data_IF_842564664217
#
_entry.id   IF_842564664217
#
_cell.length_a   1.000
_cell.length_b   1.000
_cell.length_c   1.000
_cell.angle_alpha   90.00
_cell.angle_beta   90.00
_cell.angle_gamma   90.00
#
_symmetry.space_group_name_H-M   'P 1'
#
loop_
_entity.id
_entity.type
_entity.pdbx_description
1 polymer ?
#
# COMPACT_ATOMS: atom_id res chain seq x y z
N UNK A 1 -29.80 -22.51 1.94
CA UNK A 1 -30.41 -23.06 3.33
C UNK A 1 -29.66 -22.06 4.19
N UNK A 2 -30.65 -22.50 5.19
CA UNK A 2 -29.97 -21.66 6.72
C UNK A 2 -29.05 -22.38 7.48
N UNK A 3 -27.65 -21.04 7.99
CA UNK A 3 -26.85 -21.78 8.71
C UNK A 3 -26.28 -20.87 9.73
N UNK A 4 -25.54 -22.13 10.60
CA UNK A 4 -25.18 -20.60 11.71
C UNK A 4 -24.01 -20.72 11.52
N UNK A 5 -23.32 -19.86 11.79
CA UNK A 5 -21.40 -19.44 12.04
C UNK A 5 -21.16 -19.18 13.08
N UNK A 6 -20.27 -19.93 13.95
CA UNK A 6 -19.62 -19.86 15.07
C UNK A 6 -17.81 -19.90 14.71
N UNK A 7 -17.73 -18.45 15.73
CA UNK A 7 -16.64 -18.03 16.16
C UNK A 7 -16.08 -17.94 17.65
N UNK A 8 -14.80 -18.07 17.66
CA UNK A 8 -14.29 -17.90 19.41
C UNK A 8 -12.75 -17.36 18.99
N UNK A 9 -12.16 -16.17 19.61
CA UNK A 9 -10.66 -15.82 19.71
C UNK A 9 -10.63 -15.76 18.38
N UNK A 10 -11.58 -14.90 17.36
CA UNK A 10 -11.10 -14.00 16.43
C UNK A 10 -10.76 -14.94 15.06
N UNK A 11 -11.40 -16.57 15.48
CA UNK A 11 -11.47 -17.32 14.87
C UNK A 11 -12.59 -18.05 14.46
N UNK A 12 -13.14 -18.68 12.98
CA UNK A 12 -14.07 -19.24 12.57
C UNK A 12 -14.14 -20.74 13.37
N UNK A 13 -14.60 -21.30 14.18
CA UNK A 13 -14.45 -22.80 14.59
C UNK A 13 -15.78 -23.70 13.87
N UNK A 14 -17.08 -23.18 13.55
CA UNK A 14 -17.59 -23.52 12.43
C UNK A 14 -18.64 -22.93 11.30
N UNK A 15 -19.20 -23.39 10.57
CA UNK A 15 -19.90 -23.34 9.60
C UNK A 15 -21.38 -23.99 8.92
N UNK A 16 -22.35 -23.66 9.35
CA UNK A 16 -23.52 -25.11 9.10
C UNK A 16 -24.07 -25.27 10.16
N UNK A 17 -24.25 -26.51 10.89
CA UNK A 17 -25.15 -26.98 12.12
C UNK A 17 -23.98 -26.37 13.31
N UNK A 18 -25.27 -25.44 14.64
CA UNK A 18 -24.19 -25.12 15.86
C UNK A 18 -24.22 -26.26 16.49
N UNK A 19 -22.61 -25.93 17.04
CA UNK A 19 -22.34 -26.44 18.52
C UNK A 19 -23.27 -26.56 19.33
N UNK A 20 -23.45 -27.85 19.87
CA UNK A 20 -25.02 -28.35 20.95
C UNK A 20 -24.31 -27.37 22.27
N UNK A 21 -23.13 -27.70 22.64
CA UNK A 21 -22.55 -27.01 23.78
C UNK A 21 -22.58 -25.47 23.62
N UNK A 22 -22.69 -24.47 24.10
CA UNK A 22 -22.73 -23.24 24.40
C UNK A 22 -22.01 -22.79 25.62
N UNK A 23 -21.17 -21.81 25.94
CA UNK A 23 -21.09 -21.37 27.25
C UNK A 23 -21.83 -20.54 27.41
N UNK A 24 -22.15 -19.98 28.69
CA UNK A 24 -23.36 -19.66 29.22
C UNK A 24 -23.01 -17.90 29.16
N UNK A 25 -21.53 -17.29 28.81
CA UNK A 25 -20.89 -16.32 28.05
C UNK A 25 -21.69 -16.14 26.21
N UNK A 26 -21.84 -16.87 25.72
CA UNK A 26 -21.74 -17.08 23.95
C UNK A 26 -23.17 -15.77 23.89
N UNK A 27 -22.41 -14.86 22.97
CA UNK A 27 -23.60 -14.09 22.37
C UNK A 27 -24.24 -14.53 21.07
N UNK A 28 -25.14 -14.68 21.72
CA UNK A 28 -25.75 -15.37 19.67
C UNK A 28 -26.93 -13.94 19.42
N UNK A 29 -26.70 -14.09 17.74
CA UNK A 29 -26.49 -12.77 16.52
C UNK A 29 -27.69 -13.51 15.95
N UNK A 30 -29.02 -12.99 15.78
CA UNK A 30 -29.34 -13.77 14.88
C UNK A 30 -29.79 -12.29 13.94
N UNK A 31 -29.15 -13.14 12.47
CA UNK A 31 -29.28 -12.28 11.34
C UNK A 31 -30.63 -12.33 10.37
N UNK A 32 -31.70 -12.65 10.97
CA UNK A 32 -32.89 -12.32 10.73
C UNK A 32 -33.25 -12.72 8.77
N UNK A 33 -32.27 -14.35 8.59
CA UNK A 33 -32.35 -14.36 7.69
C UNK A 33 -31.04 -13.47 6.14
N UNK A 34 -30.81 -12.68 7.12
CA UNK A 34 -29.41 -11.78 6.54
C UNK A 34 -28.62 -12.95 5.86
N UNK A 35 -27.43 -12.30 4.94
CA UNK A 35 -26.26 -13.01 4.72
C UNK A 35 -25.47 -12.44 5.20
N UNK A 36 -24.15 -13.71 6.16
CA UNK A 36 -23.22 -13.34 6.27
C UNK A 36 -21.89 -13.68 5.20
N UNK A 37 -21.27 -12.73 4.97
CA UNK A 37 -20.24 -13.27 4.16
C UNK A 37 -19.02 -12.21 5.07
N UNK A 38 -17.81 -13.05 3.93
CA UNK A 38 -16.17 -12.36 4.93
C UNK A 38 -16.69 -10.65 4.49
N UNK A 39 -15.67 -10.45 5.07
CA UNK A 39 -15.41 -8.76 5.40
C UNK A 39 -14.91 -8.44 3.85
N UNK A 40 -15.37 -7.18 3.14
CA UNK A 40 -15.11 -6.38 1.99
C UNK A 40 -13.30 -6.07 2.43
N UNK A 41 -12.69 -6.54 1.25
CA UNK A 41 -11.26 -5.82 1.16
C UNK A 41 -11.10 -5.12 0.25
N UNK A 42 -10.75 -3.97 0.15
CA UNK A 42 -10.22 -2.52 -0.31
C UNK A 42 -8.87 -2.45 -0.84
N UNK A 43 -8.99 -2.90 -1.87
CA UNK A 43 -7.38 -3.24 -2.54
C UNK A 43 -6.85 -1.62 -2.54
N UNK A 44 -7.74 -0.59 -3.05
CA UNK A 44 -7.09 0.78 -3.27
C UNK A 44 -7.83 1.57 -2.74
N UNK A 45 -7.50 2.49 -1.58
CA UNK A 45 -7.80 3.28 -0.81
C UNK A 45 -7.05 4.55 -0.43
N UNK A 46 -7.55 5.90 -0.37
CA UNK A 46 -6.84 6.70 -0.08
C UNK A 46 -7.08 7.33 1.31
N UNK A 47 -8.45 6.35 1.98
CA UNK A 47 -8.75 6.72 3.59
C UNK A 47 -7.35 7.51 4.64
N UNK A 48 -7.78 8.57 5.36
CA UNK A 48 -6.58 8.90 6.16
C UNK A 48 -5.63 9.28 5.61
N UNK A 49 -5.16 9.36 3.89
CA UNK A 49 -4.33 10.35 3.83
C UNK A 49 -5.09 11.46 2.91
N UNK A 50 -6.60 11.25 2.67
CA UNK A 50 -7.31 12.54 2.31
C UNK A 50 -8.64 12.08 3.04
N UNK A 51 -8.33 12.29 3.96
CA UNK A 51 -9.48 12.40 5.01
C UNK A 51 -10.66 13.69 4.89
N UNK A 52 -11.88 13.45 5.90
CA UNK A 52 -12.60 14.54 5.52
C UNK A 52 -12.61 14.85 6.89
N UNK A 53 -13.51 16.74 7.14
CA UNK A 53 -13.21 17.30 5.55
C UNK A 53 -12.19 17.53 4.74
N UNK A 54 -12.13 17.78 3.21
CA UNK A 54 -11.09 17.70 2.77
C UNK A 54 -10.63 19.04 2.89
N UNK A 55 -9.09 19.34 3.76
CA UNK A 55 -8.78 20.37 3.50
C UNK A 55 -7.31 20.46 3.48
N UNK A 56 -6.69 21.72 3.24
CA UNK A 56 -4.97 21.05 3.16
C UNK A 56 -4.60 20.78 4.07
N UNK A 57 -4.44 21.09 5.00
CA UNK A 57 -4.46 20.83 6.41
C UNK A 57 -4.17 19.44 6.63
N UNK A 58 -4.87 18.17 6.11
CA UNK A 58 -5.10 16.97 5.88
C UNK A 58 -4.78 16.31 4.44
N UNK A 59 -4.40 16.87 3.41
CA UNK A 59 -4.23 16.70 2.24
C UNK A 59 -2.72 15.78 2.10
N UNK A 60 -2.50 14.70 2.68
CA UNK A 60 -1.39 14.17 2.69
C UNK A 60 -0.76 13.00 1.89
N UNK A 61 -2.01 13.01 1.16
CA UNK A 61 -1.99 11.62 0.32
C UNK A 61 -0.88 11.52 -1.23
N UNK A 62 -0.45 13.14 -1.44
CA UNK A 62 0.88 13.21 -2.63
C UNK A 62 1.94 13.94 -1.91
N UNK A 63 3.26 13.08 -1.97
CA UNK A 63 4.66 13.70 -1.70
C UNK A 63 4.70 14.66 -3.27
N UNK A 64 4.25 15.38 -3.78
CA UNK A 64 4.82 15.85 -5.21
C UNK A 64 6.00 17.01 -5.48
N UNK A 65 6.67 16.49 -4.22
CA UNK A 65 8.32 17.50 -4.56
C UNK A 65 9.28 17.34 -5.91
N UNK A 66 8.99 15.60 -6.37
CA UNK A 66 9.74 14.85 -7.32
C UNK A 66 8.51 14.07 -7.85
N UNK A 67 9.47 13.77 -9.31
CA UNK A 67 8.96 12.64 -9.72
C UNK A 67 8.99 11.20 -8.97
N UNK A 68 10.13 11.20 -8.58
CA UNK A 68 10.50 9.60 -7.53
C UNK A 68 10.38 10.02 -6.45
N UNK A 69 9.42 9.44 -5.74
CA UNK A 69 9.30 9.44 -3.86
C UNK A 69 8.61 8.53 -3.37
N UNK A 70 9.78 7.35 -3.43
CA UNK A 70 9.71 6.43 -3.32
C UNK A 70 10.36 6.05 -1.70
N UNK A 71 10.74 7.01 -1.38
CA UNK A 71 10.99 6.85 0.24
C UNK A 71 10.02 6.67 1.52
N UNK A 72 8.84 8.03 0.80
CA UNK A 72 7.72 7.98 1.62
C UNK A 72 6.86 6.85 1.95
N UNK A 73 6.61 6.63 2.76
CA UNK A 73 5.14 5.89 2.79
C UNK A 73 4.10 6.25 3.62
N UNK A 74 2.83 5.63 2.75
CA UNK A 74 1.65 6.32 3.31
C UNK A 74 1.51 6.19 4.99
N UNK A 75 1.80 5.16 5.47
CA UNK A 75 1.61 5.10 7.11
C UNK A 75 1.51 6.40 7.73
N UNK A 76 2.97 6.99 7.65
CA UNK A 76 2.82 7.85 7.84
C UNK A 76 2.02 9.40 7.89
N UNK A 77 1.00 9.21 6.91
CA UNK A 77 0.22 10.26 6.70
C UNK A 77 -1.36 10.07 6.93
N UNK A 78 -1.46 8.29 7.68
CA UNK A 78 -2.67 8.23 7.83
C UNK A 78 -3.60 8.88 9.09
N UNK A 79 -4.22 9.56 9.24
CA UNK A 79 -4.99 9.76 10.17
C UNK A 79 -6.15 8.81 10.42
N UNK A 80 -5.77 8.40 11.59
CA UNK A 80 -6.66 7.14 11.86
C UNK A 80 -8.28 7.65 12.23
N UNK A 81 -8.14 8.68 12.77
CA UNK A 81 -9.71 9.45 13.31
C UNK A 81 -10.48 9.85 12.21
N UNK A 82 -9.96 9.78 10.72
CA UNK A 82 -11.15 10.32 9.55
C UNK A 82 -12.10 9.38 9.91
N UNK A 83 -13.13 9.92 9.63
CA UNK A 83 -14.79 9.42 9.40
C UNK A 83 -14.82 8.37 8.91
N UNK A 84 -14.26 8.99 7.71
CA UNK A 84 -14.23 7.74 6.03
C UNK A 84 -14.08 6.30 6.50
N UNK A 85 -13.53 5.89 7.69
CA UNK A 85 -13.41 4.52 8.27
C UNK A 85 -14.11 4.07 8.68
N UNK A 86 -15.14 4.96 9.38
CA UNK A 86 -16.39 4.37 10.48
C UNK A 86 -17.43 4.02 9.29
N UNK A 87 -17.50 4.97 8.11
CA UNK A 87 -18.23 4.86 6.67
C UNK A 87 -17.82 3.71 6.02
N UNK A 88 -16.83 3.45 5.69
CA UNK A 88 -16.52 1.84 5.14
C UNK A 88 -16.70 0.65 5.94
N UNK A 89 -16.74 0.66 7.11
CA UNK A 89 -16.78 -0.41 7.94
C UNK A 89 -18.41 -0.52 8.18
N UNK A 90 -19.07 0.58 7.97
CA UNK A 90 -20.21 0.72 7.83
C UNK A 90 -20.87 0.12 6.36
N UNK A 91 -20.05 0.02 5.52
CA UNK A 91 -20.20 -0.71 4.39
C UNK A 91 -19.97 -2.21 3.90
N UNK A 92 -19.39 -2.56 5.09
CA UNK A 92 -18.91 -4.14 5.09
C UNK A 92 -17.10 -4.26 4.58
N UNK A 93 -16.53 -2.92 4.87
CA UNK A 93 -14.76 -2.98 4.57
C UNK A 93 -14.19 -2.91 5.74
N UNK A 94 -13.44 -4.15 5.87
CA UNK A 94 -12.91 -4.80 6.68
C UNK A 94 -11.56 -4.58 7.11
N UNK A 95 -11.10 -4.51 5.57
CA UNK A 95 -9.31 -4.33 5.20
C UNK A 95 -9.31 -3.37 3.85
N UNK A 96 -8.05 -2.84 4.02
CA UNK A 96 -7.95 -1.88 3.05
C UNK A 96 -6.50 -2.04 3.05
N UNK A 97 -6.24 -1.59 1.69
CA UNK A 97 -4.89 -1.19 0.97
C UNK A 97 -4.68 0.22 1.16
N UNK A 98 -4.09 1.18 1.89
CA UNK A 98 -3.85 2.81 1.71
C UNK A 98 -2.66 2.91 0.48
N UNK A 99 -2.90 3.49 -0.03
CA UNK A 99 -2.10 3.84 -1.08
C UNK A 99 -1.84 5.59 -1.23
N UNK A 100 -0.52 6.43 -1.42
CA UNK A 100 -0.18 7.57 -1.94
C UNK A 100 -1.20 7.62 -3.20
N UNK A 101 -1.80 8.64 -3.88
CA UNK A 101 -2.38 9.24 -4.67
C UNK A 101 -1.43 8.83 -5.91
N UNK A 102 -2.11 10.09 -7.18
CA UNK A 102 -1.18 9.49 -8.78
C UNK A 102 -0.44 10.32 -9.19
N UNK A 103 -0.13 11.36 -7.86
CA UNK A 103 0.48 12.53 -8.87
C UNK A 103 2.16 11.93 -9.52
N UNK A 104 2.79 11.35 -8.94
CA UNK A 104 4.38 11.00 -9.10
C UNK A 104 4.10 9.43 -10.28
N UNK A 105 5.65 9.45 -10.68
CA UNK A 105 5.93 7.97 -11.15
C UNK A 105 6.37 6.94 -10.50
N UNK A 106 6.46 7.68 -9.21
CA UNK A 106 6.91 6.69 -7.86
C UNK A 106 6.05 7.41 -6.92
N UNK A 107 4.98 6.89 -6.56
CA UNK A 107 4.18 7.98 -5.02
C UNK A 107 4.59 7.57 -3.85
N UNK A 108 5.40 6.22 -3.41
CA UNK A 108 5.75 5.86 -2.11
C UNK A 108 4.77 4.77 -1.74
N UNK A 109 5.25 3.71 -0.54
CA UNK A 109 4.99 2.83 0.22
C UNK A 109 3.56 2.74 -0.02
N UNK A 110 2.84 2.11 0.25
CA UNK A 110 1.09 1.90 0.52
C UNK A 110 1.16 0.77 1.87
N UNK A 111 0.34 1.16 2.96
CA UNK A 111 0.04 -0.10 3.59
C UNK A 111 -1.48 -0.82 3.88
N UNK A 112 -1.38 -2.06 4.40
CA UNK A 112 -2.41 -2.38 4.67
C UNK A 112 -3.32 -2.50 5.70
N UNK A 113 -4.34 -1.94 6.35
CA UNK A 113 -4.92 -1.98 7.03
C UNK A 113 -5.74 -2.74 7.89
N UNK A 114 -6.04 -3.46 8.75
CA UNK A 114 -7.41 -3.42 9.49
C UNK A 114 -8.28 -2.30 9.88
N UNK A 115 -9.29 -2.56 9.27
CA UNK A 115 -10.42 -1.22 9.72
C UNK A 115 -10.84 -1.20 11.09
N UNK A 116 -10.04 -1.52 12.17
CA UNK A 116 -10.69 -0.96 13.39
C UNK A 116 -10.11 0.69 14.11
N UNK A 117 -10.95 0.76 15.25
CA UNK A 117 -10.86 1.84 15.92
C UNK A 117 -9.37 1.86 16.41
N UNK A 118 -8.68 2.91 16.28
CA UNK A 118 -7.10 2.88 16.99
C UNK A 118 -6.89 4.15 16.85
N UNK A 119 -5.80 5.00 17.57
CA UNK A 119 -5.40 5.83 18.54
C UNK A 119 -4.19 6.28 17.31
N UNK A 120 -3.49 4.90 17.02
CA UNK A 120 -2.26 5.10 16.09
C UNK A 120 -2.29 4.32 14.60
N UNK A 121 -1.56 4.64 13.56
CA UNK A 121 -1.95 3.56 12.59
C UNK A 121 -1.66 2.25 12.76
N UNK A 122 -0.52 2.36 13.79
CA UNK A 122 0.49 0.95 14.12
C UNK A 122 -0.74 -0.11 14.38
N UNK A 123 -1.55 0.37 15.26
CA UNK A 123 -2.76 -0.59 15.94
C UNK A 123 -3.77 -0.71 14.96
N UNK A 124 -3.48 -0.31 13.45
CA UNK A 124 -4.37 -0.26 12.24
C UNK A 124 -3.79 -1.94 11.24
N UNK A 125 -2.16 -1.92 11.52
CA UNK A 125 -1.42 -2.51 10.85
C UNK A 125 -2.14 -3.78 10.13
N UNK A 126 -2.41 -4.38 9.15
CA UNK A 126 -2.57 -5.91 9.09
C UNK A 126 -1.42 -6.55 9.05
N UNK A 127 -1.53 -7.49 10.03
CA UNK A 127 -0.17 -8.48 10.41
C UNK A 127 0.62 -9.41 9.23
N UNK A 128 1.71 -8.79 8.69
CA UNK A 128 2.47 -9.77 7.81
C UNK A 128 2.06 -9.52 6.49
N UNK A 129 0.88 -8.37 6.12
CA UNK A 129 0.74 -7.77 4.64
C UNK A 129 2.42 -7.02 4.42
N UNK A 130 2.17 -7.50 2.72
CA UNK A 130 3.28 -6.95 2.27
C UNK A 130 2.95 -5.12 1.58
N UNK A 131 3.85 -4.59 1.74
CA UNK A 131 3.93 -3.16 1.40
C UNK A 131 3.61 -3.26 0.40
N UNK A 132 2.69 -1.72 -0.73
CA UNK A 132 2.63 -1.91 -1.83
C UNK A 132 3.82 -0.63 -2.53
N UNK A 133 3.75 -0.32 -3.54
CA UNK A 133 4.52 1.16 -3.86
C UNK A 133 3.18 1.50 -4.89
N UNK A 134 2.90 2.73 -5.00
CA UNK A 134 1.79 3.27 -5.84
C UNK A 134 3.26 3.59 -6.66
N UNK A 135 2.48 3.88 -8.03
CA UNK A 135 3.00 4.16 -9.15
C UNK A 135 1.80 5.01 -9.86
N UNK A 136 2.44 5.27 -11.13
CA UNK A 136 1.23 6.48 -12.20
C UNK A 136 1.96 6.52 -13.25
N UNK A 137 1.00 6.63 -14.37
CA UNK A 137 1.45 6.63 -15.41
C UNK A 137 0.80 7.52 -16.25
N UNK A 138 1.19 8.03 -17.46
CA UNK A 138 -0.15 8.85 -18.16
C UNK A 138 -0.08 10.49 -17.92
N UNK A 139 -1.05 10.92 -18.55
CA UNK A 139 -1.56 12.35 -17.83
C UNK A 139 -1.08 13.01 -16.45
N UNK A 140 -1.23 11.84 -15.14
CA UNK A 140 -0.92 12.57 -13.87
C UNK A 140 0.23 13.01 -13.84
N UNK A 141 1.46 12.31 -13.98
CA UNK A 141 2.70 12.79 -13.67
C UNK A 141 3.06 13.75 -14.78
N UNK A 142 2.88 14.28 -15.98
CA UNK A 142 3.32 14.64 -16.91
C UNK A 142 2.31 15.98 -16.54
N UNK A 143 0.72 16.14 -15.61
CA UNK A 143 0.33 17.31 -15.59
C UNK A 143 0.84 17.87 -14.30
N UNK A 144 1.25 17.29 -13.35
CA UNK A 144 1.84 17.67 -12.19
C UNK A 144 3.19 18.33 -12.50
N UNK A 145 4.09 17.61 -12.96
CA UNK A 145 5.27 17.83 -13.34
C UNK A 145 5.88 18.91 -14.52
N UNK A 146 5.71 18.58 -15.64
CA UNK A 146 5.40 19.23 -16.79
C UNK A 146 4.76 20.87 -16.38
N UNK A 147 3.35 21.13 -16.02
CA UNK A 147 3.92 22.60 -15.60
C UNK A 147 4.90 23.12 -14.39
N UNK A 148 5.33 22.21 -13.57
CA UNK A 148 6.21 22.85 -13.25
C UNK A 148 8.06 23.33 -13.70
N UNK A 149 7.97 22.44 -14.95
CA UNK A 149 8.88 22.16 -15.42
C UNK A 149 10.26 21.42 -15.45
N UNK A 150 9.61 20.41 -14.98
CA UNK A 150 10.62 19.52 -13.36
C UNK A 150 10.89 18.36 -14.61
N UNK A 151 9.55 17.91 -15.78
CA UNK A 151 9.42 16.85 -16.05
C UNK A 151 9.09 15.57 -14.79
N UNK A 152 8.23 14.78 -15.23
CA UNK A 152 8.09 14.59 -17.11
C UNK A 152 6.49 14.92 -17.44
N UNK A 153 6.90 15.55 -18.50
CA UNK A 153 5.99 16.32 -19.60
C UNK A 153 5.55 15.91 -20.76
N UNK A 154 5.79 14.96 -20.89
CA UNK A 154 5.47 13.75 -21.99
C UNK A 154 5.62 12.05 -21.45
N UNK A 155 4.66 10.90 -22.64
CA UNK A 155 4.73 9.48 -22.32
C UNK A 155 5.93 9.26 -22.73
N UNK A 156 6.77 9.73 -23.39
CA UNK A 156 7.99 9.53 -23.50
C UNK A 156 8.94 9.69 -22.15
N UNK A 157 8.72 11.05 -21.23
CA UNK A 157 9.37 11.56 -20.20
C UNK A 157 9.39 10.57 -19.28
N UNK A 158 7.70 9.96 -18.95
CA UNK A 158 7.53 8.81 -18.10
C UNK A 158 8.35 7.67 -18.02
N UNK A 159 8.27 6.83 -19.38
CA UNK A 159 8.90 5.48 -19.89
C UNK A 159 10.76 6.16 -19.53
N UNK A 160 10.97 7.25 -19.41
CA UNK A 160 12.61 7.28 -19.67
C UNK A 160 12.88 7.57 -17.85
N UNK A 161 11.66 7.97 -17.10
CA UNK A 161 12.07 7.97 -15.52
C UNK A 161 12.07 7.07 -15.36
N UNK A 162 10.90 5.99 -15.37
CA UNK A 162 10.92 4.57 -14.56
C UNK A 162 12.23 3.44 -14.86
N UNK A 163 12.50 4.21 -16.53
CA UNK A 163 13.86 3.28 -16.68
C UNK A 163 15.06 3.46 -15.96
N UNK A 164 15.06 4.76 -15.62
CA UNK A 164 16.16 5.68 -15.17
C UNK A 164 16.09 5.58 -13.62
N UNK A 165 14.74 5.34 -13.19
CA UNK A 165 14.67 4.53 -11.17
C UNK A 165 15.04 3.15 -11.12
N UNK A 166 14.81 2.21 -12.16
CA UNK A 166 14.67 1.13 -11.90
C UNK A 166 16.44 0.75 -12.39
N UNK A 167 16.91 1.43 -13.38
CA UNK A 167 18.84 1.14 -13.48
C UNK A 167 18.97 1.55 -12.27
N UNK A 168 19.00 2.72 -11.32
CA UNK A 168 19.31 2.93 -10.16
C UNK A 168 19.15 2.28 -9.07
N UNK A 169 18.04 1.44 -9.00
CA UNK A 169 17.54 0.46 -7.80
C UNK A 169 18.21 -0.74 -8.27
N UNK A 170 18.74 -1.18 -9.33
CA UNK A 170 19.33 -2.57 -9.38
C UNK A 170 20.94 -2.54 -9.40
N UNK A 171 21.45 -1.28 -9.73
CA UNK A 171 22.71 -1.11 -9.13
C UNK A 171 22.99 -0.92 -7.74
N UNK A 172 22.00 -0.37 -6.85
CA UNK A 172 21.65 -0.03 -5.96
C UNK A 172 21.84 -1.64 -4.64
N UNK A 173 20.89 -2.54 -5.04
CA UNK A 173 20.75 -4.03 -4.75
C UNK A 173 21.64 -4.49 -5.35
N UNK A 174 22.26 -4.50 -6.70
CA UNK A 174 23.53 -5.51 -6.54
C UNK A 174 24.71 -5.22 -5.86
N UNK A 175 24.73 -3.73 -5.50
CA UNK A 175 26.02 -3.47 -4.71
C UNK A 175 26.17 -3.68 -3.41
N UNK A 176 24.66 -3.81 -2.98
CA UNK A 176 24.15 -4.54 -1.09
C UNK A 176 24.58 -5.64 -1.48
N UNK A 177 24.45 -6.66 -2.54
CA UNK A 177 24.35 -7.46 -2.27
C UNK A 177 25.58 -8.36 -2.20
N UNK A 178 26.47 -7.63 -3.49
CA UNK A 178 28.10 -7.55 -3.26
C UNK A 178 28.47 -7.59 -1.58
N UNK A 179 28.08 -6.49 -1.29
CA UNK A 179 28.99 -6.11 0.14
C UNK A 179 28.18 -7.38 0.98
N UNK A 180 26.91 -7.81 1.18
CA UNK A 180 26.75 -8.73 2.01
C UNK A 180 26.79 -10.14 1.72
N UNK A 181 27.61 -10.45 0.56
CA UNK A 181 28.70 -11.57 -0.10
C UNK A 181 29.98 -11.66 0.63
N UNK A 182 30.12 -11.04 1.11
CA UNK A 182 31.55 -10.56 1.73
C UNK A 182 32.23 -11.70 3.25
N UNK A 183 32.95 -12.02 3.28
CA UNK A 183 33.33 -12.88 4.45
C UNK A 183 33.23 -11.69 5.33
N UNK A 184 33.46 -11.87 6.79
CA UNK A 184 33.75 -10.83 8.14
C UNK A 184 35.28 -10.10 7.88
N UNK A 185 36.22 -10.94 7.23
CA UNK A 185 37.33 -10.07 7.21
C UNK A 185 37.49 -9.22 5.97
N UNK A 186 36.90 -9.37 4.91
CA UNK A 186 36.94 -8.66 3.96
C UNK A 186 36.00 -7.54 3.99
N UNK A 187 34.76 -7.21 4.98
CA UNK A 187 33.81 -6.40 5.12
C UNK A 187 34.86 -5.40 6.01
N UNK A 188 35.73 -5.70 6.81
CA UNK A 188 36.47 -4.40 7.59
C UNK A 188 37.32 -3.73 6.91
N UNK A 189 37.81 -4.31 5.55
CA UNK A 189 38.32 -3.80 4.65
C UNK A 189 37.60 -2.49 3.32
N UNK A 190 36.59 -3.07 3.15
CA UNK A 190 35.95 -2.99 2.37
C UNK A 190 34.76 -1.31 2.86
N UNK A 191 34.26 -0.66 1.94
CA UNK A 191 33.61 0.32 1.74
C UNK A 191 32.08 -0.28 2.45
N UNK A 192 31.42 0.12 3.50
CA UNK A 192 30.04 -0.03 3.19
C UNK A 192 29.05 0.88 2.25
N UNK A 193 28.41 0.08 1.46
CA UNK A 193 27.29 0.82 0.64
C UNK A 193 26.53 1.87 1.43
N UNK A 194 26.28 2.80 0.78
CA UNK A 194 25.17 4.22 1.74
C UNK A 194 23.93 3.49 1.47
N UNK A 195 22.95 3.33 2.97
CA UNK A 195 21.50 3.45 2.57
C UNK A 195 20.78 4.53 1.78
N UNK A 196 19.86 4.07 1.27
CA UNK A 196 18.97 5.72 0.58
C UNK A 196 17.57 4.63 0.06
N UNK A 197 17.08 5.81 0.69
CA UNK A 197 15.13 5.05 1.16
C UNK A 197 14.41 4.80 0.57
N UNK A 198 14.73 5.52 -0.94
CA UNK A 198 14.02 5.53 -2.48
C UNK A 198 14.56 4.58 -2.82
N UNK A 199 15.74 4.37 -3.11
CA UNK A 199 16.47 3.01 -3.77
C UNK A 199 15.95 1.90 -2.64
N UNK A 200 16.15 1.43 -1.46
CA UNK A 200 15.26 0.64 -0.68
C UNK A 200 14.08 -0.06 -0.99
N UNK A 201 13.35 1.20 -1.38
CA UNK A 201 11.47 0.64 -1.29
C UNK A 201 11.66 0.04 -3.06
N UNK A 202 12.65 0.43 -4.01
CA UNK A 202 12.57 0.36 -5.34
C UNK A 202 13.75 -1.52 -5.43
N UNK A 203 14.33 -1.39 -4.51
CA UNK A 203 15.13 -2.64 -4.48
C UNK A 203 14.04 -3.75 -3.88
N UNK A 204 13.13 -3.38 -2.88
CA UNK A 204 12.08 -4.00 -2.60
C UNK A 204 11.30 -4.44 -3.21
N UNK A 205 10.88 -3.95 -4.05
CA UNK A 205 9.76 -4.36 -5.64
C UNK A 205 10.70 -5.23 -6.32
N UNK A 206 12.18 -5.05 -6.65
CA UNK A 206 12.73 -5.95 -7.67
C UNK A 206 13.23 -7.40 -6.83
N UNK A 207 13.05 -7.38 -5.77
CA UNK A 207 13.09 -8.60 -4.74
C UNK A 207 11.80 -9.37 -5.05
N UNK A 208 10.88 -8.73 -4.82
CA UNK A 208 9.52 -9.40 -4.85
C UNK A 208 8.64 -8.83 -3.27
N UNK A 209 9.59 -8.18 -2.72
CA UNK A 209 8.78 -7.94 -0.91
C UNK A 209 7.30 -6.71 -0.89
N UNK A 210 7.46 -5.46 -2.05
CA UNK A 210 7.01 -5.20 -2.12
C UNK A 210 6.43 -5.02 -3.46
N UNK A 211 4.79 -4.63 -3.51
CA UNK A 211 3.85 -5.40 -4.96
C UNK A 211 3.68 -3.86 -5.34
N UNK A 212 3.34 -3.39 -6.59
CA UNK A 212 3.02 -2.64 -7.45
C UNK A 212 1.72 -2.23 -7.66
N UNK A 213 1.23 -0.57 -7.54
CA UNK A 213 -0.06 -0.58 -7.70
C UNK A 213 0.03 0.80 -8.44
N UNK A 214 -0.16 0.21 -9.87
CA UNK A 214 -0.01 1.28 -11.08
C UNK A 214 -1.04 1.60 -11.33
N UNK A 215 -1.56 3.40 -11.53
CA UNK A 215 -2.56 4.12 -11.77
C UNK A 215 -2.19 4.50 -13.56
N UNK A 216 -3.52 3.45 -14.57
CA UNK A 216 -3.18 3.85 -15.48
C UNK A 216 -4.64 4.37 -16.23
N UNK A 217 -4.35 5.23 -17.15
CA UNK A 217 -5.69 4.85 -18.08
C UNK A 217 -5.70 4.49 -19.54
N UNK A 218 -4.65 4.52 -19.99
CA UNK A 218 -4.51 3.68 -21.44
C UNK A 218 -4.14 2.50 -21.54
N UNK A 219 -5.38 1.79 -22.46
CA UNK A 219 -4.73 0.10 -22.52
C UNK A 219 -3.27 0.08 -22.82
N UNK A 220 -2.61 1.07 -23.81
CA UNK A 220 -1.31 0.91 -24.83
C UNK A 220 -0.31 1.34 -23.28
N UNK A 221 -0.65 2.16 -22.89
CA UNK A 221 0.41 2.45 -21.70
C UNK A 221 0.38 1.00 -20.38
N UNK A 222 -0.67 0.64 -20.27
CA UNK A 222 -0.49 -0.54 -19.48
C UNK A 222 0.21 -1.71 -20.04
N UNK A 223 -0.12 -2.23 -21.00
CA UNK A 223 0.43 -2.79 -21.91
C UNK A 223 2.04 -2.60 -22.12
N UNK A 224 2.10 -2.02 -22.23
CA UNK A 224 3.99 -1.02 -22.39
C UNK A 224 4.46 -1.47 -20.95
N UNK A 225 3.61 -0.93 -19.64
CA UNK A 225 4.22 -1.19 -19.02
C UNK A 225 4.68 -2.43 -18.00
N UNK A 226 4.05 -3.39 -18.49
CA UNK A 226 3.90 -4.60 -18.27
C UNK A 226 5.57 -5.27 -18.76
N UNK A 227 6.09 -4.72 -20.21
CA UNK A 227 7.42 -5.21 -20.29
C UNK A 227 8.33 -4.28 -19.94
N UNK A 228 8.57 -2.99 -18.70
CA UNK A 228 9.31 -2.58 -18.42
C UNK A 228 9.67 -2.67 -16.78
#
# INVERSE_FOLDING_TARGET
DAASLYFADGKIVSVGEPPTDFSADTRIIDAEGGWVTPGIIDVHSHLGVYPSPGVDAHSDGNEATAPVTAEVWAEHSVWPQDPGFGRALAGGITAMQILPGSANLFGGRGVTLKNVASVTYQGMKFPDAPYGLKMACGENPKRVYGRKGSGPSTRMGNIAGYRAAWIKATDYRDEHAKYEALSDEERKEAKKPMRDLELETLAGVLDGDIIIHMHCYRADEMLSLIHI
#
